data_IF_681390029997
#
_entry.id   IF_681390029997
#
_cell.length_a   1.000
_cell.length_b   1.000
_cell.length_c   1.000
_cell.angle_alpha   90.00
_cell.angle_beta   90.00
_cell.angle_gamma   90.00
#
_symmetry.space_group_name_H-M   'P 1'
#
loop_
_entity.id
_entity.type
_entity.pdbx_description
1 polymer ?
#
# COMPACT_ATOMS: atom_id res chain seq x y z
N UNK A 1 -12.37 -6.72 -0.12
CA UNK A 1 -12.62 -7.38 -1.46
C UNK A 1 -11.56 -8.87 -1.67
N UNK A 2 -10.80 -8.65 -1.27
CA UNK A 2 -9.59 -10.32 -1.25
C UNK A 2 -10.58 -11.57 -1.50
N UNK A 3 -11.36 -11.64 -0.17
CA UNK A 3 -12.03 -12.46 -0.11
C UNK A 3 -12.93 -13.23 -1.07
N UNK A 4 -13.21 -12.45 -1.81
CA UNK A 4 -13.92 -12.58 -2.88
C UNK A 4 -13.44 -13.35 -4.21
N UNK A 5 -12.06 -13.15 -3.98
CA UNK A 5 -10.99 -14.21 -4.98
C UNK A 5 -11.19 -15.62 -4.53
N UNK A 6 -11.39 -16.05 -3.62
CA UNK A 6 -11.41 -17.08 -2.89
C UNK A 6 -13.17 -17.87 -3.11
N UNK A 7 -14.30 -17.41 -2.09
CA UNK A 7 -15.09 -17.66 -1.86
C UNK A 7 -16.33 -17.65 -2.86
N UNK A 8 -15.73 -16.91 -4.27
CA UNK A 8 -16.64 -16.92 -5.09
C UNK A 8 -16.51 -17.91 -5.84
N UNK A 9 -15.22 -18.30 -6.41
CA UNK A 9 -15.12 -19.64 -6.81
C UNK A 9 -15.46 -21.29 -6.40
N UNK A 10 -15.30 -20.61 -5.07
CA UNK A 10 -15.51 -21.80 -3.88
C UNK A 10 -17.28 -22.55 -4.16
N UNK A 11 -18.07 -21.13 -4.24
CA UNK A 11 -19.63 -21.00 -4.49
C UNK A 11 -19.94 -21.93 -5.98
N UNK A 12 -19.23 -21.83 -6.84
CA UNK A 12 -19.74 -22.06 -7.57
C UNK A 12 -19.91 -21.01 -8.92
N UNK A 13 -19.76 -19.77 -8.52
CA UNK A 13 -19.57 -18.57 -9.37
C UNK A 13 -18.61 -18.12 -9.91
N UNK A 14 -18.93 -17.56 -11.34
CA UNK A 14 -17.52 -16.63 -11.52
C UNK A 14 -17.66 -15.26 -11.29
N UNK A 15 -16.00 -15.24 -11.35
CA UNK A 15 -15.62 -13.55 -10.57
C UNK A 15 -15.45 -12.95 -11.46
N UNK A 16 -15.93 -11.42 -12.10
CA UNK A 16 -15.86 -10.35 -13.09
C UNK A 16 -15.68 -9.54 -12.44
N UNK A 17 -14.22 -8.99 -12.54
CA UNK A 17 -13.59 -7.91 -11.85
C UNK A 17 -13.38 -6.63 -13.15
N UNK A 18 -14.05 -5.56 -12.69
CA UNK A 18 -14.56 -4.15 -13.22
C UNK A 18 -13.48 -3.24 -12.90
N UNK A 19 -12.76 -2.61 -13.77
CA UNK A 19 -11.36 -1.70 -14.09
C UNK A 19 -12.71 -0.48 -13.76
N UNK A 20 -12.72 -0.03 -12.47
CA UNK A 20 -12.87 1.42 -11.92
C UNK A 20 -12.50 2.99 -12.71
N UNK A 21 -11.64 2.43 -13.77
CA UNK A 21 -11.14 3.82 -14.39
C UNK A 21 -11.95 4.14 -15.85
N UNK A 22 -12.66 2.99 -16.12
CA UNK A 22 -13.38 2.66 -16.80
C UNK A 22 -15.15 3.90 -16.96
N UNK A 23 -15.30 4.18 -18.05
CA UNK A 23 -16.48 4.97 -18.01
C UNK A 23 -18.26 4.28 -18.00
N UNK A 24 -18.92 4.80 -17.60
CA UNK A 24 -20.15 4.00 -17.45
C UNK A 24 -21.08 3.71 -18.13
N UNK A 25 -20.40 4.10 -19.18
CA UNK A 25 -20.78 2.95 -21.06
C UNK A 25 -20.13 1.86 -20.98
N UNK A 26 -19.27 2.08 -20.73
CA UNK A 26 -17.79 0.38 -20.64
C UNK A 26 -18.51 -0.41 -19.67
N UNK A 27 -18.85 0.11 -18.56
CA UNK A 27 -19.04 -0.48 -17.23
C UNK A 27 -20.28 -1.38 -17.72
N UNK A 28 -21.58 -0.27 -18.71
CA UNK A 28 -22.91 -0.64 -18.55
C UNK A 28 -22.38 -2.32 -19.90
N UNK A 29 -21.64 -2.05 -20.77
CA UNK A 29 -21.45 -3.00 -22.14
C UNK A 29 -20.96 -4.14 -21.23
N UNK A 30 -19.90 -4.24 -20.05
CA UNK A 30 -19.32 -5.10 -20.00
C UNK A 30 -20.75 -5.99 -18.78
N UNK A 31 -21.79 -5.13 -17.98
CA UNK A 31 -22.46 -5.92 -17.27
C UNK A 31 -23.48 -6.52 -18.34
N UNK A 32 -23.68 -6.09 -19.01
CA UNK A 32 -24.90 -6.42 -19.95
C UNK A 32 -24.01 -8.21 -20.69
N UNK A 33 -23.02 -8.14 -21.34
CA UNK A 33 -22.34 -9.02 -21.61
C UNK A 33 -22.22 -10.46 -20.84
N UNK A 34 -21.60 -9.96 -19.56
CA UNK A 34 -21.23 -10.64 -18.40
C UNK A 34 -22.48 -11.41 -17.94
N UNK A 35 -23.75 -11.08 -17.96
CA UNK A 35 -25.42 -11.35 -17.81
C UNK A 35 -24.94 -11.81 -16.06
N UNK A 36 -24.28 -10.24 -15.63
CA UNK A 36 -23.80 -9.85 -14.31
C UNK A 36 -25.26 -10.16 -13.09
N UNK A 37 -25.55 -11.08 -11.80
CA UNK A 37 -26.63 -11.35 -11.40
C UNK A 37 -26.11 -10.33 -10.14
N UNK A 38 -25.11 -10.48 -9.60
CA UNK A 38 -24.46 -9.35 -8.10
C UNK A 38 -23.17 -8.83 -8.54
N UNK A 39 -23.76 -7.06 -8.25
CA UNK A 39 -22.17 -6.35 -7.95
C UNK A 39 -22.68 -5.92 -6.97
N UNK A 40 -20.43 -6.44 -6.52
CA UNK A 40 -20.18 -5.98 -5.52
C UNK A 40 -19.38 -4.19 -5.74
N UNK A 41 -19.88 -3.23 -4.93
CA UNK A 41 -18.94 -2.09 -5.08
C UNK A 41 -18.36 -1.66 -4.13
N UNK A 42 -17.85 -0.62 -4.00
CA UNK A 42 -17.13 0.27 -2.92
C UNK A 42 -18.17 1.51 -3.19
N UNK A 43 -17.84 1.97 -1.67
CA UNK A 43 -18.86 3.41 -1.84
C UNK A 43 -18.63 4.62 -2.75
N UNK A 44 -16.81 4.56 -2.92
CA UNK A 44 -16.48 5.67 -3.73
C UNK A 44 -16.96 5.65 -5.50
N UNK A 45 -17.06 3.90 -5.88
CA UNK A 45 -17.51 3.98 -7.21
C UNK A 45 -18.92 3.54 -7.17
N UNK A 46 -19.62 3.94 -6.03
CA UNK A 46 -20.91 3.63 -6.26
C UNK A 46 -21.51 4.66 -7.60
N UNK A 47 -20.68 5.87 -7.76
CA UNK A 47 -22.15 6.92 -8.40
C UNK A 47 -21.60 6.38 -10.12
N UNK A 48 -20.37 5.90 -10.27
CA UNK A 48 -20.29 5.13 -11.56
C UNK A 48 -20.86 3.67 -12.00
N UNK A 49 -21.07 3.14 -11.02
CA UNK A 49 -22.11 2.09 -11.22
C UNK A 49 -23.64 2.36 -11.28
N UNK A 50 -24.28 3.50 -10.78
CA UNK A 50 -25.27 3.98 -11.05
C UNK A 50 -25.60 4.45 -12.19
N UNK A 51 -24.88 5.48 -12.78
CA UNK A 51 -24.75 5.71 -14.49
C UNK A 51 -24.55 4.57 -15.15
N UNK A 52 -23.75 3.84 -14.96
CA UNK A 52 -23.62 2.53 -15.66
C UNK A 52 -25.04 1.66 -15.72
N UNK A 53 -25.95 1.07 -14.74
CA UNK A 53 -27.09 0.74 -15.06
C UNK A 53 -27.91 1.40 -14.90
N UNK A 54 -28.33 2.84 -15.20
CA UNK A 54 -29.59 4.13 -16.07
C UNK A 54 -28.76 2.92 -17.67
N UNK A 55 -27.75 2.74 -18.06
CA UNK A 55 -27.59 2.29 -19.51
C UNK A 55 -27.44 0.85 -19.87
N UNK A 56 -28.34 0.06 -18.81
CA UNK A 56 -28.78 -1.04 -18.84
C UNK A 56 -29.89 -1.13 -20.08
N UNK A 57 -30.26 -1.67 -20.85
CA UNK A 57 -31.62 -2.17 -21.90
C UNK A 57 -32.76 -2.19 -20.87
N UNK A 58 -33.80 -2.25 -21.18
CA UNK A 58 -35.22 -2.53 -19.88
C UNK A 58 -35.78 -3.91 -19.98
N UNK A 59 -34.49 -4.82 -20.74
CA UNK A 59 -34.89 -6.40 -21.22
C UNK A 59 -34.24 -7.05 -20.40
N UNK A 60 -33.26 -5.98 -19.71
CA UNK A 60 -31.95 -6.75 -18.60
C UNK A 60 -32.13 -6.59 -16.77
N UNK A 61 -31.96 -8.26 -16.80
CA UNK A 61 -32.34 -8.29 -15.10
C UNK A 61 -30.90 -7.41 -14.80
N UNK A 62 -31.30 -6.21 -14.11
CA UNK A 62 -30.66 -5.31 -13.56
C UNK A 62 -29.65 -6.16 -12.34
N UNK A 63 -28.86 -6.04 -11.99
CA UNK A 63 -27.85 -7.05 -11.00
C UNK A 63 -28.35 -6.39 -9.58
N UNK A 64 -28.18 -7.35 -8.49
CA UNK A 64 -28.49 -6.86 -7.16
C UNK A 64 -26.99 -6.26 -6.88
N UNK A 65 -27.13 -4.87 -6.51
CA UNK A 65 -25.80 -3.89 -6.03
C UNK A 65 -25.56 -4.69 -4.25
N UNK A 66 -24.67 -4.71 -4.12
CA UNK A 66 -23.85 -5.13 -2.65
C UNK A 66 -22.66 -3.86 -2.02
N UNK A 67 -23.34 -3.10 -1.65
CA UNK A 67 -22.12 -1.87 -1.03
C UNK A 67 -21.42 -2.81 -0.05
N UNK A 68 -20.16 -2.81 -0.40
CA UNK A 68 -18.76 -3.41 0.74
C UNK A 68 -18.14 -2.23 1.09
N UNK A 69 -18.33 -2.38 2.72
CA UNK A 69 -18.08 -1.22 3.61
C UNK A 69 -16.96 -2.05 4.07
N UNK A 70 -15.52 -1.29 3.67
CA UNK A 70 -14.46 -1.92 4.72
C UNK A 70 -14.13 -1.19 5.39
N UNK A 71 -14.42 -1.96 7.13
CA UNK A 71 -14.05 -1.37 8.34
C UNK A 71 -12.68 -0.48 8.52
N UNK A 72 -11.86 -1.13 7.72
CA UNK A 72 -10.41 -0.60 7.84
C UNK A 72 -10.36 1.16 6.84
N UNK A 73 -11.11 1.48 5.76
CA UNK A 73 -10.77 2.07 5.56
C UNK A 73 -10.77 3.34 5.74
N UNK A 74 -11.70 3.67 7.18
CA UNK A 74 -11.65 5.25 8.07
C UNK A 74 -10.35 4.90 8.29
N UNK A 75 -9.74 4.12 9.07
CA UNK A 75 -8.47 4.26 9.77
C UNK A 75 -7.05 4.80 9.18
N UNK A 76 -7.45 5.35 7.85
CA UNK A 76 -6.35 5.67 6.86
C UNK A 76 -6.92 7.12 6.40
N UNK A 77 -6.09 8.60 6.97
CA UNK A 77 -6.73 9.89 6.45
C UNK A 77 -6.08 9.32 4.99
N UNK A 78 -7.14 10.57 3.81
CA UNK A 78 -6.75 10.42 2.62
C UNK A 78 -5.57 10.72 2.42
N UNK A 79 -4.54 9.90 2.18
CA UNK A 79 -3.16 10.39 1.71
C UNK A 79 -3.22 11.84 0.33
N UNK A 80 -2.33 12.71 0.65
CA UNK A 80 -2.68 14.05 0.27
C UNK A 80 -1.92 13.61 -1.42
N UNK A 81 -2.79 14.02 -2.45
CA UNK A 81 -2.66 13.54 -4.13
C UNK A 81 -1.37 14.17 -4.13
N UNK A 82 -0.56 14.94 -3.82
CA UNK A 82 0.60 15.68 -4.21
C UNK A 82 1.58 14.89 -3.42
N UNK A 83 1.45 13.98 -2.97
CA UNK A 83 2.39 13.51 -2.72
C UNK A 83 2.57 11.74 -3.11
N UNK A 84 1.99 11.19 -3.92
CA UNK A 84 2.21 9.74 -4.43
C UNK A 84 2.61 10.29 -6.04
N UNK A 85 4.03 9.65 -5.73
CA UNK A 85 4.93 9.41 -7.48
C UNK A 85 4.86 8.44 -7.45
N UNK A 86 4.80 7.65 -9.05
CA UNK A 86 4.93 6.24 -9.04
C UNK A 86 6.35 5.86 -8.48
N UNK A 87 7.30 6.71 -7.99
CA UNK A 87 8.72 6.34 -7.41
C UNK A 87 8.04 5.97 -5.82
N UNK A 88 7.16 5.72 -5.19
CA UNK A 88 6.31 5.48 -4.30
C UNK A 88 6.60 4.13 -3.63
N UNK A 89 5.78 3.50 -4.95
CA UNK A 89 5.69 2.06 -4.61
C UNK A 89 7.14 1.04 -4.87
N UNK A 90 6.94 -0.36 -3.94
CA UNK A 90 8.35 -0.97 -3.83
C UNK A 90 7.70 -2.27 -4.52
N UNK A 91 8.42 -3.21 -5.15
CA UNK A 91 7.60 -4.24 -5.67
C UNK A 91 8.84 -5.39 -4.90
N UNK A 92 8.00 -6.19 -3.89
CA UNK A 92 8.56 -6.81 -2.95
C UNK A 92 8.49 -8.21 -3.60
N UNK A 93 9.12 -9.25 -4.33
CA UNK A 93 8.53 -10.86 -4.32
C UNK A 93 7.28 -10.54 -5.55
N UNK A 94 6.89 -9.83 -6.08
CA UNK A 94 5.62 -9.33 -6.69
C UNK A 94 4.92 -8.62 -6.18
N UNK A 95 4.76 -8.41 -4.88
CA UNK A 95 3.47 -7.99 -4.29
C UNK A 95 4.16 -6.01 -4.26
N UNK A 96 2.65 -5.04 -4.67
CA UNK A 96 3.40 -4.15 -4.40
C UNK A 96 3.09 -3.54 -3.45
N UNK A 97 4.20 -2.77 -2.61
CA UNK A 97 3.98 -2.18 -1.23
C UNK A 97 4.10 -0.49 -1.67
N UNK A 98 3.19 0.11 -0.65
CA UNK A 98 2.77 1.45 -0.95
C UNK A 98 4.07 1.94 0.36
N UNK A 99 5.09 2.72 0.05
CA UNK A 99 5.92 2.79 1.00
C UNK A 99 5.25 4.38 2.19
N UNK A 100 4.32 5.21 1.98
CA UNK A 100 3.64 5.93 2.52
C UNK A 100 2.47 5.18 3.35
N UNK A 101 2.31 4.34 2.76
CA UNK A 101 1.47 3.26 3.77
C UNK A 101 2.24 2.45 5.02
N UNK A 102 3.45 2.17 4.93
CA UNK A 102 4.34 2.00 5.86
C UNK A 102 4.86 3.32 6.59
N UNK A 103 4.86 3.98 6.09
CA UNK A 103 5.62 5.82 6.49
C UNK A 103 4.45 5.89 7.94
N UNK A 104 3.18 5.70 7.06
CA UNK A 104 2.44 6.23 8.03
C UNK A 104 2.35 5.07 9.63
N UNK A 105 2.26 3.55 9.04
CA UNK A 105 2.40 2.82 10.52
C UNK A 105 3.55 2.81 11.64
N UNK A 106 4.69 3.29 10.65
CA UNK A 106 5.64 3.70 11.63
C UNK A 106 5.73 5.13 12.55
N UNK A 107 5.15 5.80 11.47
CA UNK A 107 4.82 7.47 12.14
C UNK A 107 3.72 7.16 13.48
N UNK A 108 3.03 6.40 13.31
CA UNK A 108 1.87 6.37 14.81
C UNK A 108 2.63 5.37 15.69
N UNK A 109 3.67 4.94 15.88
CA UNK A 109 4.73 4.61 16.71
C UNK A 109 5.17 6.24 17.95
N UNK A 110 5.01 5.89 18.95
CA UNK A 110 4.77 6.90 19.75
C UNK A 110 6.00 7.75 19.84
N UNK A 111 7.11 7.28 19.80
CA UNK A 111 8.71 7.32 19.50
C UNK A 111 9.17 7.72 18.53
N UNK A 112 8.31 7.63 17.30
CA UNK A 112 9.06 8.33 15.95
C UNK A 112 8.51 9.62 15.96
N UNK A 113 9.24 10.42 15.62
CA UNK A 113 9.03 12.11 15.29
C UNK A 113 8.91 12.25 13.53
N UNK A 114 9.59 11.59 12.70
CA UNK A 114 9.65 11.34 11.34
C UNK A 114 10.13 10.00 10.61
N UNK A 115 9.57 9.71 9.51
CA UNK A 115 9.78 8.14 8.60
C UNK A 115 10.14 8.84 7.23
N UNK A 116 10.74 7.70 6.51
CA UNK A 116 11.32 8.06 5.20
C UNK A 116 10.66 6.34 4.31
N UNK A 117 10.42 5.79 4.14
CA UNK A 117 10.74 4.82 3.76
C UNK A 117 10.70 4.77 2.44
N UNK A 118 11.72 3.76 1.50
CA UNK A 118 12.64 3.47 0.35
C UNK A 118 12.64 2.25 -0.05
N UNK A 119 12.68 1.76 -1.37
CA UNK A 119 13.05 0.20 -1.98
C UNK A 119 14.72 0.21 -1.57
N UNK A 120 14.98 -0.78 -1.09
CA UNK A 120 16.28 -1.65 -0.72
C UNK A 120 16.24 -2.55 -1.80
N UNK A 121 17.30 -2.81 -2.57
CA UNK A 121 17.60 -3.80 -3.55
C UNK A 121 17.77 -5.06 -2.63
N UNK A 122 17.24 -6.28 -2.55
CA UNK A 122 17.23 -7.76 -2.03
C UNK A 122 17.47 -8.69 -3.42
N UNK A 123 18.31 -9.78 -3.02
CA UNK A 123 18.67 -10.63 -4.03
C UNK A 123 17.24 -11.70 -4.10
N UNK A 124 16.86 -12.00 -3.02
CA UNK A 124 15.47 -13.12 -3.39
C UNK A 124 14.32 -12.45 -3.05
N UNK A 125 14.12 -11.06 -2.79
CA UNK A 125 12.48 -10.29 -3.26
C UNK A 125 12.62 -9.27 -4.04
N UNK A 126 13.99 -9.08 -5.04
CA UNK A 126 14.13 -7.83 -5.96
C UNK A 126 14.12 -6.79 -4.88
N UNK A 127 12.81 -6.16 -4.63
CA UNK A 127 13.15 -4.84 -3.60
C UNK A 127 12.54 -4.99 -2.11
N UNK A 128 12.96 -4.83 -1.11
CA UNK A 128 12.18 -4.86 0.09
C UNK A 128 11.96 -3.44 0.75
N UNK A 129 10.82 -3.17 1.90
CA UNK A 129 11.05 -1.83 2.04
C UNK A 129 12.03 -1.76 3.60
N UNK A 130 12.96 -0.37 3.14
CA UNK A 130 14.00 0.32 4.35
C UNK A 130 13.61 1.47 5.01
N UNK A 131 12.95 0.90 5.88
CA UNK A 131 12.32 2.65 6.71
C UNK A 131 13.85 3.13 7.53
N UNK A 132 13.73 5.09 7.33
CA UNK A 132 15.00 5.71 7.70
C UNK A 132 13.97 6.57 9.00
N UNK A 133 14.12 6.36 10.30
CA UNK A 133 13.53 6.84 11.50
C UNK A 133 13.91 7.88 12.34
N UNK A 134 13.57 8.79 11.80
CA UNK A 134 13.71 9.88 13.54
C UNK A 134 13.11 10.21 14.44
N UNK A 135 13.55 9.70 15.93
CA UNK A 135 13.49 9.47 16.74
C UNK A 135 13.04 11.18 17.70
N UNK A 136 11.60 11.23 18.20
CA UNK A 136 11.69 12.06 19.35
C UNK A 136 12.46 12.32 20.12
N UNK A 137 12.90 14.04 20.26
CA UNK A 137 14.25 14.44 21.40
C UNK A 137 13.10 14.48 22.69
N UNK A 138 12.91 13.59 23.27
CA UNK A 138 12.18 13.12 24.57
C UNK A 138 12.93 12.13 25.65
N UNK A 139 14.09 12.78 26.07
CA UNK A 139 15.00 11.96 27.10
C UNK A 139 14.50 11.26 28.13
N UNK A 140 12.85 11.75 28.12
CA UNK A 140 11.66 10.54 29.55
C UNK A 140 11.82 9.38 28.80
N UNK A 141 11.72 8.68 27.40
CA UNK A 141 11.29 7.42 26.93
C UNK A 141 12.49 6.65 26.51
N UNK A 142 12.69 6.03 26.45
CA UNK A 142 13.43 4.74 26.14
C UNK A 142 13.29 4.80 24.57
N UNK A 143 14.80 4.54 24.20
CA UNK A 143 15.15 4.63 22.98
C UNK A 143 14.77 3.01 22.21
N UNK A 144 13.80 3.51 21.52
CA UNK A 144 13.39 1.85 20.66
C UNK A 144 14.48 1.87 19.99
N UNK A 145 14.67 0.02 20.06
CA UNK A 145 15.44 -0.76 18.55
C UNK A 145 14.51 -0.63 17.80
N UNK A 146 15.46 -1.41 16.75
CA UNK A 146 15.18 -1.64 15.07
C UNK A 146 13.83 -2.80 15.29
N UNK A 147 14.50 -3.64 16.05
CA UNK A 147 13.68 -4.91 16.65
C UNK A 147 11.97 -4.44 16.90
N UNK A 148 12.12 -3.55 17.70
CA UNK A 148 10.70 -3.14 18.36
C UNK A 148 10.44 -2.16 17.14
N UNK A 149 10.49 -1.48 15.95
CA UNK A 149 9.89 -0.37 15.05
C UNK A 149 9.65 -1.96 14.26
N UNK A 150 10.22 -3.11 14.16
CA UNK A 150 9.30 -3.97 13.25
C UNK A 150 8.67 -4.82 13.85
N UNK A 151 8.99 -5.21 15.28
CA UNK A 151 7.42 -5.97 15.75
C UNK A 151 6.31 -4.89 16.16
N UNK A 152 6.52 -3.42 16.33
CA UNK A 152 5.05 -2.72 15.86
C UNK A 152 4.40 -2.55 14.84
N UNK A 153 5.40 -3.15 13.69
CA UNK A 153 4.86 -3.32 12.57
C UNK A 153 4.25 -4.75 11.68
N UNK A 154 5.14 -5.15 12.54
CA UNK A 154 4.08 -6.74 12.07
C UNK A 154 2.90 -7.04 13.01
N UNK A 155 2.71 -6.51 14.42
CA UNK A 155 1.35 -6.01 14.84
C UNK A 155 -0.11 -5.50 14.20
N UNK A 156 0.71 -4.51 13.07
CA UNK A 156 -0.37 -3.76 12.10
C UNK A 156 -0.24 -3.87 11.11
N UNK A 157 0.38 -4.25 10.04
CA UNK A 157 0.35 -4.71 8.85
C UNK A 157 0.79 -6.42 8.36
N UNK A 158 0.51 -6.39 7.26
CA UNK A 158 0.98 -7.82 6.75
C UNK A 158 1.95 -8.16 6.80
N UNK A 159 3.07 -9.43 7.34
CA UNK A 159 4.33 -9.75 6.70
C UNK A 159 4.93 -8.86 5.66
N UNK A 160 4.41 -9.54 4.35
CA UNK A 160 5.68 -9.26 3.64
C UNK A 160 5.88 -7.68 3.23
N UNK A 161 4.27 -6.57 4.08
CA UNK A 161 4.62 -4.85 3.81
C UNK A 161 6.09 -4.53 5.40
N UNK A 162 6.57 -5.35 5.92
CA UNK A 162 6.73 -4.81 7.22
C UNK A 162 8.38 -4.98 6.54
N UNK A 163 9.16 -3.56 6.97
CA UNK A 163 10.79 -3.61 6.77
C UNK A 163 11.33 -4.15 7.28
N UNK A 164 12.05 -4.61 5.93
CA UNK A 164 13.37 -5.77 6.65
C UNK A 164 14.26 -4.99 7.61
N UNK A 165 15.02 -3.47 7.13
CA UNK A 165 15.85 -2.52 7.44
C UNK A 165 15.36 -1.61 8.39
N UNK A 166 15.46 -1.41 9.43
CA UNK A 166 15.42 0.10 10.40
C UNK A 166 16.24 0.43 10.43
N UNK A 167 17.11 1.73 9.76
CA UNK A 167 18.00 2.55 10.20
C UNK A 167 17.48 3.90 10.74
N UNK A 168 17.95 4.60 11.96
CA UNK A 168 17.70 5.58 12.82
C UNK A 168 18.55 6.65 12.60
N UNK A 169 18.00 7.61 12.31
CA UNK A 169 19.43 8.83 11.78
C UNK A 169 18.69 9.94 12.62
N UNK A 170 19.65 10.74 12.78
CA UNK A 170 19.22 12.36 13.82
C UNK A 170 18.08 13.13 13.03
N UNK A 171 18.29 13.45 11.17
CA UNK A 171 17.62 14.05 10.58
C UNK A 171 17.73 13.39 9.35
N UNK A 172 16.80 13.68 8.28
CA UNK A 172 15.90 13.14 7.16
C UNK A 172 16.77 13.84 6.09
N UNK A 173 17.68 13.75 4.99
CA UNK A 173 18.28 14.48 3.99
C UNK A 173 16.59 15.37 3.43
N UNK A 174 16.37 16.70 3.48
CA UNK A 174 15.89 17.59 3.13
C UNK A 174 15.77 18.69 2.10
N UNK A 175 15.17 18.80 0.81
CA UNK A 175 14.99 19.82 -0.23
C UNK A 175 15.01 21.32 0.62
N UNK A 176 15.54 22.20 -0.30
CA UNK A 176 14.91 23.66 0.25
C UNK A 176 13.56 24.23 0.29
N UNK A 177 12.69 23.69 0.01
CA UNK A 177 11.56 23.72 0.21
C UNK A 177 10.69 22.46 1.46
N UNK A 178 11.43 21.89 2.17
CA UNK A 178 11.09 21.13 3.32
C UNK A 178 11.11 19.69 2.95
N UNK A 179 10.71 19.56 1.80
CA UNK A 179 10.67 17.70 1.48
C UNK A 179 11.51 17.25 1.66
N UNK A 180 11.31 15.95 1.91
CA UNK A 180 12.63 14.56 2.37
C UNK A 180 12.93 14.69 0.62
N UNK A 181 14.28 14.23 0.65
CA UNK A 181 14.73 13.98 -0.92
C UNK A 181 14.94 12.22 -0.21
N UNK A 182 14.35 11.44 -0.76
CA UNK A 182 13.85 10.33 -0.77
C UNK A 182 14.87 9.49 -1.80
N UNK A 183 15.48 10.17 -2.93
CA UNK A 183 16.24 9.46 -3.93
C UNK A 183 18.41 9.61 -3.01
N UNK A 184 18.43 10.37 -2.21
CA UNK A 184 19.11 10.43 -1.63
C UNK A 184 19.60 9.16 -0.70
N UNK A 185 18.21 8.94 0.06
CA UNK A 185 17.83 7.73 0.75
C UNK A 185 18.00 6.47 0.32
N UNK A 186 17.34 6.21 -1.09
CA UNK A 186 17.67 5.16 -1.91
C UNK A 186 18.76 4.83 -2.63
N UNK A 187 19.94 5.65 -2.25
CA UNK A 187 21.35 5.70 -3.15
C UNK A 187 22.12 5.08 -1.46
N UNK A 188 21.50 5.55 -0.60
CA UNK A 188 22.02 4.67 0.96
C UNK A 188 21.46 3.64 1.09
N UNK A 189 20.58 3.23 1.08
CA UNK A 189 20.12 2.12 1.11
C UNK A 189 20.60 0.55 -0.24
N UNK A 190 21.02 1.09 -1.25
CA UNK A 190 22.24 0.48 -2.12
C UNK A 190 23.28 0.42 -1.86
N UNK A 191 24.20 1.29 -0.99
CA UNK A 191 25.43 1.29 -0.46
C UNK A 191 25.05 0.24 1.02
N UNK A 192 24.45 0.53 1.71
CA UNK A 192 24.01 -0.65 2.63
C UNK A 192 24.29 -1.73 2.30
N UNK A 193 23.46 -2.20 1.25
CA UNK A 193 23.09 -3.69 0.78
C UNK A 193 24.79 -4.30 0.36
N UNK A 194 25.65 -3.12 -0.91
CA UNK A 194 26.77 -3.35 -1.18
C UNK A 194 27.68 -3.45 -0.11
N UNK A 195 27.57 -2.76 0.74
CA UNK A 195 28.39 -3.10 2.41
C UNK A 195 28.05 -4.35 2.97
N UNK A 196 27.03 -4.94 3.00
CA UNK A 196 26.48 -6.33 3.71
C UNK A 196 27.22 -7.15 2.90
N UNK A 197 27.14 -7.17 1.65
CA UNK A 197 27.66 -8.25 0.69
C UNK A 197 29.33 -8.35 0.56
N UNK A 198 29.84 -7.31 1.03
CA UNK A 198 31.21 -6.82 1.05
C UNK A 198 31.91 -7.96 2.30
N UNK A 199 31.07 -7.69 3.95
CA UNK A 199 31.24 -8.23 4.84
C UNK A 199 31.01 -10.08 4.78
N UNK A 200 30.01 -10.34 4.10
CA UNK A 200 29.56 -11.55 3.95
C UNK A 200 29.96 -12.51 2.88
N UNK A 201 30.78 -12.12 1.97
CA UNK A 201 32.14 -12.55 0.91
C UNK A 201 33.35 -12.33 1.79
N UNK A 202 33.82 -12.23 2.98
CA UNK A 202 34.55 -12.44 3.40
C UNK A 202 34.77 -12.98 4.84
N UNK A 203 33.89 -13.98 4.74
CA UNK A 203 33.32 -15.23 6.02
C UNK A 203 33.91 -16.28 4.94
#
# INVERSE_FOLDING_TARGET
MYEMHFGVPMSGAVLNNINTRLDARTVAVLLKHSGSKLVFVDPASLQLLHDALRLLPADHPAPRVIPMEDPYEKQFPPADPSTLTSKDIIISGGENISSVEVESVICSHPAVSEVAVVAQPDEFWGETPCAFVVLKKDEARAVPTGEDVIAWCRARMPHYMVPKTVVFRADLPRTSTGKVQKDVLRDIAKEMERTGKKNSSKM
#
